data_IF_764167702641
#
_entry.id   IF_764167702641
#
_cell.length_a   1.000
_cell.length_b   1.000
_cell.length_c   1.000
_cell.angle_alpha   90.00
_cell.angle_beta   90.00
_cell.angle_gamma   90.00
#
_symmetry.space_group_name_H-M   'P 1'
#
loop_
_entity.id
_entity.type
_entity.pdbx_description
1 polymer ?
#
# COMPACT_ATOMS: atom_id res chain seq x y z
N UNK A 1 -8.47 -48.13 -17.44
CA UNK A 1 -8.46 -46.88 -17.92
C UNK A 1 -9.05 -45.41 -17.10
N UNK A 2 -7.87 -44.91 -16.24
CA UNK A 2 -8.49 -43.95 -15.67
C UNK A 2 -7.65 -42.58 -16.29
N UNK A 3 -8.45 -41.52 -16.81
CA UNK A 3 -8.46 -40.41 -16.81
C UNK A 3 -9.35 -39.30 -16.14
N UNK A 4 -8.74 -38.98 -15.21
CA UNK A 4 -8.98 -37.59 -14.70
C UNK A 4 -9.72 -36.60 -14.77
N UNK A 5 -10.94 -36.30 -14.80
CA UNK A 5 -11.45 -34.86 -14.47
C UNK A 5 -10.42 -33.75 -14.00
N UNK A 6 -9.85 -32.94 -14.87
CA UNK A 6 -9.50 -31.97 -13.90
C UNK A 6 -10.23 -30.74 -13.53
N UNK A 7 -11.32 -30.98 -12.43
CA UNK A 7 -11.41 -29.42 -11.94
C UNK A 7 -11.02 -28.68 -11.66
N UNK A 8 -10.84 -27.89 -12.73
CA UNK A 8 -9.81 -26.27 -12.99
C UNK A 8 -11.05 -25.64 -12.24
N UNK A 9 -10.74 -25.55 -10.45
CA UNK A 9 -11.08 -24.33 -9.70
C UNK A 9 -11.25 -23.53 -10.72
N UNK A 10 -11.93 -23.06 -10.70
CA UNK A 10 -12.50 -21.34 -10.73
C UNK A 10 -12.39 -20.81 -9.25
N UNK A 11 -11.18 -20.35 -9.26
CA UNK A 11 -10.80 -19.73 -8.08
C UNK A 11 -11.44 -18.37 -8.49
N UNK A 12 -12.66 -18.48 -7.75
CA UNK A 12 -13.33 -17.13 -7.03
C UNK A 12 -12.52 -16.40 -6.30
N UNK A 13 -11.48 -15.74 -6.33
CA UNK A 13 -10.91 -14.90 -5.64
C UNK A 13 -12.23 -14.09 -5.14
N UNK A 14 -12.74 -14.72 -4.43
CA UNK A 14 -13.82 -13.67 -3.66
C UNK A 14 -12.51 -12.37 -2.64
N UNK A 15 -12.75 -11.80 -3.44
CA UNK A 15 -11.71 -10.43 -2.43
C UNK A 15 -12.50 -10.11 -1.41
N UNK A 16 -12.51 -10.36 -0.22
CA UNK A 16 -12.96 -10.75 0.52
C UNK A 16 -12.18 -9.23 0.66
N UNK A 17 -12.92 -8.81 1.66
CA UNK A 17 -12.45 -7.57 2.12
C UNK A 17 -11.58 -8.05 3.42
N UNK A 18 -10.11 -7.84 3.08
CA UNK A 18 -9.50 -8.02 4.12
C UNK A 18 -8.73 -6.99 4.90
N UNK A 19 -9.49 -7.48 6.75
CA UNK A 19 -9.52 -5.99 7.34
C UNK A 19 -8.09 -5.64 7.52
N UNK A 20 -8.10 -4.27 6.61
CA UNK A 20 -7.16 -3.48 6.82
C UNK A 20 -6.57 -3.09 7.56
N UNK A 21 -5.19 -3.17 8.40
CA UNK A 21 -4.94 -2.40 9.88
C UNK A 21 -5.05 -0.67 9.43
N UNK A 22 -5.33 -0.09 11.00
CA UNK A 22 -5.93 1.56 10.98
C UNK A 22 -4.93 1.94 9.63
N UNK A 23 -3.92 1.69 9.77
CA UNK A 23 -2.52 2.80 9.26
C UNK A 23 -2.58 2.29 7.23
N UNK A 24 -2.82 1.45 6.88
CA UNK A 24 -3.14 0.53 5.60
C UNK A 24 -4.51 1.43 5.45
N UNK A 25 -5.50 1.32 6.07
CA UNK A 25 -7.03 1.94 5.19
C UNK A 25 -6.67 3.14 5.33
N UNK A 26 -6.43 4.19 5.91
CA UNK A 26 -5.76 5.30 5.99
C UNK A 26 -5.37 5.98 4.44
N UNK A 27 -3.97 4.71 4.02
CA UNK A 27 -3.47 4.60 2.58
C UNK A 27 -4.60 4.57 1.63
N UNK A 28 -5.15 3.32 2.18
CA UNK A 28 -6.93 3.18 1.25
C UNK A 28 -7.61 4.67 0.78
N UNK A 29 -7.64 5.39 2.48
CA UNK A 29 -8.85 6.39 1.84
C UNK A 29 -8.39 7.78 1.27
N UNK A 30 -7.02 7.92 1.69
CA UNK A 30 -6.14 9.01 0.38
C UNK A 30 -6.13 8.42 -0.48
N UNK A 31 -5.69 7.56 -1.44
CA UNK A 31 -6.19 6.76 -2.60
C UNK A 31 -6.92 7.51 -3.26
N UNK A 32 -7.92 6.77 -2.60
CA UNK A 32 -9.50 6.76 -3.16
C UNK A 32 -9.92 8.59 -3.56
N UNK A 33 -9.53 9.59 -2.54
CA UNK A 33 -10.18 10.70 -2.04
C UNK A 33 -9.18 11.54 -3.49
N UNK A 34 -7.68 10.71 -3.76
CA UNK A 34 -6.92 11.19 -5.35
C UNK A 34 -7.71 10.56 -6.47
N UNK A 35 -9.03 9.87 -6.46
CA UNK A 35 -9.82 9.22 -7.60
C UNK A 35 -10.12 8.25 -8.03
N UNK A 36 -8.57 7.84 -7.57
CA UNK A 36 -8.65 5.86 -7.78
C UNK A 36 -9.60 5.23 -6.85
N UNK A 37 -9.96 3.97 -8.27
CA UNK A 37 -10.56 2.54 -7.83
C UNK A 37 -10.64 2.08 -6.25
N UNK A 38 -11.76 2.04 -5.33
CA UNK A 38 -11.79 1.42 -3.82
C UNK A 38 -11.12 -0.13 -3.67
N UNK A 39 -11.08 -0.78 -5.03
CA UNK A 39 -10.28 -2.29 -5.32
C UNK A 39 -8.94 -1.74 -5.15
N UNK A 40 -8.15 -1.23 -6.07
CA UNK A 40 -7.24 -0.82 -6.40
C UNK A 40 -6.49 -0.12 -5.41
N UNK A 41 -6.87 0.84 -4.59
CA UNK A 41 -6.55 1.45 -3.46
C UNK A 41 -6.27 0.32 -1.74
N UNK A 42 -7.43 -0.37 -2.22
CA UNK A 42 -7.36 -1.42 -0.85
C UNK A 42 -6.20 -2.43 -1.17
N UNK A 43 -6.41 -2.74 -2.62
CA UNK A 43 -5.27 -3.97 -2.80
C UNK A 43 -3.68 -3.05 -2.86
N UNK A 44 -3.40 -2.01 -2.88
CA UNK A 44 -2.28 -1.23 -3.03
C UNK A 44 -2.10 -0.83 -1.99
N UNK A 45 -2.64 -0.61 -0.37
CA UNK A 45 -3.08 -0.61 0.50
C UNK A 45 -2.36 -1.90 1.27
N UNK A 46 -3.33 -2.94 1.24
CA UNK A 46 -3.04 -4.51 1.63
C UNK A 46 -1.55 -4.71 1.32
N UNK A 47 -0.77 -4.25 0.02
CA UNK A 47 -0.02 -5.13 -0.20
C UNK A 47 1.54 -4.17 0.76
N UNK A 48 0.96 -2.93 1.01
CA UNK A 48 2.14 -2.23 1.56
C UNK A 48 2.38 -2.30 2.86
N UNK A 49 0.96 -3.25 3.06
CA UNK A 49 0.99 -3.59 4.88
C UNK A 49 1.73 -4.98 5.27
N UNK A 50 1.61 -6.17 4.32
CA UNK A 50 2.37 -6.99 4.02
C UNK A 50 3.66 -6.88 3.70
N UNK A 51 4.24 -6.14 3.64
CA UNK A 51 5.39 -5.65 2.75
C UNK A 51 6.39 -4.58 3.91
N UNK A 52 5.70 -3.88 4.45
CA UNK A 52 5.99 -3.23 5.79
C UNK A 52 6.10 -3.61 7.11
N UNK A 53 7.04 -2.81 8.38
CA UNK A 53 6.22 -3.06 9.38
C UNK A 53 5.52 -1.96 10.05
N UNK A 54 4.94 -2.24 10.73
CA UNK A 54 3.80 -1.00 11.83
C UNK A 54 4.89 0.09 11.70
N UNK A 55 5.41 0.18 11.54
CA UNK A 55 6.72 1.78 11.84
C UNK A 55 6.75 2.17 10.86
N UNK A 56 7.15 1.99 9.66
CA UNK A 56 7.21 2.08 8.09
C UNK A 56 5.91 2.21 7.90
N UNK A 57 4.71 1.62 7.51
CA UNK A 57 3.36 1.97 7.66
C UNK A 57 3.21 3.13 8.53
N UNK A 58 3.19 3.17 9.12
CA UNK A 58 2.34 4.68 9.93
C UNK A 58 3.49 5.97 9.08
N UNK A 59 5.04 5.63 8.81
CA UNK A 59 5.55 6.94 8.21
C UNK A 59 5.46 7.10 6.80
N UNK A 60 4.54 6.08 6.29
CA UNK A 60 4.19 6.22 4.95
C UNK A 60 3.35 6.99 4.68
N UNK A 61 2.00 6.46 5.44
CA UNK A 61 0.82 7.37 5.59
C UNK A 61 1.12 8.96 5.86
N UNK A 62 1.69 8.71 6.85
CA UNK A 62 2.48 10.70 6.97
C UNK A 62 3.04 11.31 5.56
N UNK A 63 3.69 10.17 5.05
CA UNK A 63 4.26 11.23 4.16
C UNK A 63 2.90 11.46 2.49
N UNK A 64 2.15 10.55 2.60
CA UNK A 64 1.22 10.39 1.96
C UNK A 64 -0.06 11.22 1.54
N UNK A 65 0.11 11.54 3.05
CA UNK A 65 -1.65 12.20 4.10
C UNK A 65 -1.38 13.79 3.03
N UNK A 66 -2.79 14.16 2.37
CA UNK A 66 -2.52 15.15 1.82
C UNK A 66 -2.17 16.51 2.58
N UNK A 67 -2.10 16.53 3.85
CA UNK A 67 -1.86 17.91 4.76
C UNK A 67 -0.72 18.20 4.91
N UNK A 68 0.89 17.01 4.39
CA UNK A 68 1.77 17.50 4.02
C UNK A 68 2.18 17.87 2.66
N UNK A 69 1.37 17.11 2.05
CA UNK A 69 1.71 17.54 0.21
C UNK A 69 1.78 19.06 -0.15
N UNK A 70 2.96 19.47 -0.58
CA UNK A 70 3.65 20.91 -0.76
C UNK A 70 4.48 21.20 0.44
N UNK A 71 4.53 20.74 1.49
CA UNK A 71 5.62 21.06 2.09
C UNK A 71 6.24 19.99 2.81
N UNK A 72 7.53 19.84 2.07
CA UNK A 72 8.56 17.96 2.25
C UNK A 72 9.15 18.70 3.88
N UNK A 73 9.28 19.99 4.53
CA UNK A 73 9.45 20.52 5.56
C UNK A 73 8.24 20.17 6.94
N UNK A 74 7.34 19.84 6.29
CA UNK A 74 5.74 19.74 6.87
C UNK A 74 5.80 17.91 7.44
N UNK A 75 5.87 17.65 6.49
CA UNK A 75 6.57 16.21 6.60
C UNK A 75 7.29 15.33 7.16
N UNK A 76 8.69 16.16 6.81
CA UNK A 76 9.88 15.80 8.10
C UNK A 76 10.03 16.32 9.36
N UNK A 77 9.28 17.00 9.78
CA UNK A 77 8.40 17.49 10.88
C UNK A 77 7.85 16.36 11.51
N UNK A 78 6.73 16.32 11.03
CA UNK A 78 5.71 15.31 11.32
C UNK A 78 6.24 13.74 11.69
N UNK A 79 7.39 13.57 10.60
CA UNK A 79 8.10 11.95 11.16
C UNK A 79 9.30 12.21 11.98
N UNK A 80 10.16 13.45 12.24
CA UNK A 80 11.12 13.37 13.15
C UNK A 80 10.54 13.12 14.82
N UNK A 81 9.15 14.27 14.67
CA UNK A 81 8.17 13.97 15.91
C UNK A 81 8.19 12.61 16.18
N UNK A 82 7.84 11.78 15.31
CA UNK A 82 7.78 9.88 15.35
C UNK A 82 9.24 9.17 16.15
N UNK A 83 9.92 10.20 16.14
CA UNK A 83 11.46 9.90 16.52
C UNK A 83 12.46 8.84 15.31
N UNK A 84 11.96 9.73 14.02
CA UNK A 84 12.49 8.65 12.80
C UNK A 84 14.00 9.85 12.67
N UNK A 85 14.59 9.44 11.87
CA UNK A 85 16.34 9.96 11.50
C UNK A 85 15.67 10.32 10.50
N UNK A 86 16.80 11.01 9.64
CA UNK A 86 16.46 11.45 8.55
C UNK A 86 17.06 10.59 7.17
N UNK A 87 17.76 9.46 8.49
CA UNK A 87 18.64 8.38 7.17
C UNK A 87 17.44 7.46 7.42
N UNK A 88 16.59 7.12 8.38
CA UNK A 88 15.61 6.32 8.32
C UNK A 88 14.43 7.12 6.93
N UNK A 89 14.15 8.23 7.46
CA UNK A 89 12.73 8.58 6.28
C UNK A 89 12.97 8.41 5.25
N UNK A 90 14.81 8.20 4.31
CA UNK A 90 15.13 8.46 3.13
C UNK A 90 15.45 6.87 2.65
N UNK A 91 15.58 6.05 3.78
CA UNK A 91 15.84 5.00 3.37
C UNK A 91 14.17 4.28 3.08
N UNK A 92 12.92 5.03 3.85
CA UNK A 92 11.54 4.24 3.68
C UNK A 92 11.28 4.69 2.26
N UNK A 93 11.57 6.26 1.82
CA UNK A 93 11.03 7.14 0.72
C UNK A 93 11.71 5.99 -0.57
N UNK A 94 12.77 5.45 -0.66
CA UNK A 94 13.21 4.49 -1.50
C UNK A 94 12.80 3.11 -1.45
N UNK A 95 12.17 2.77 -0.30
CA UNK A 95 11.45 1.18 -0.23
C UNK A 95 10.16 1.48 -0.67
N UNK A 96 9.55 2.88 -0.44
CA UNK A 96 8.53 2.66 -0.98
C UNK A 96 8.23 3.09 -2.30
N UNK A 97 8.78 3.72 -2.88
CA UNK A 97 9.35 3.77 -4.70
C UNK A 97 9.71 2.04 -5.15
N UNK A 98 10.41 1.42 -4.30
CA UNK A 98 10.42 0.16 -5.08
C UNK A 98 8.92 -0.75 -4.67
N UNK A 99 8.70 -0.20 -3.54
CA UNK A 99 7.04 -1.14 -3.50
C UNK A 99 6.07 -0.67 -4.17
N UNK A 100 5.84 0.81 -4.72
CA UNK A 100 4.98 1.20 -5.33
C UNK A 100 5.02 0.85 -7.11
N UNK A 101 6.10 0.20 -7.47
CA UNK A 101 6.18 -0.38 -8.63
C UNK A 101 5.67 -2.07 -8.53
N UNK A 102 6.32 -2.94 -8.07
CA UNK A 102 5.92 -4.23 -7.24
C UNK A 102 4.42 -3.81 -6.70
N UNK A 103 3.76 -3.65 -6.02
CA UNK A 103 1.88 -3.52 -6.08
C UNK A 103 1.61 -2.73 -7.05
N UNK A 104 1.85 -2.03 -8.13
CA UNK A 104 1.30 -1.49 -9.38
C UNK A 104 1.30 -2.88 -10.25
N UNK A 105 2.23 -3.78 -10.71
CA UNK A 105 2.31 -5.13 -11.30
C UNK A 105 1.34 -6.08 -10.77
N UNK A 106 1.20 -5.66 -8.84
CA UNK A 106 0.37 -7.09 -8.70
C UNK A 106 -1.54 -6.67 -8.24
N UNK A 107 -1.58 -5.47 -8.85
CA UNK A 107 -3.01 -4.59 -8.51
C UNK A 107 -3.50 -4.09 -9.49
N UNK A 108 -2.76 -4.01 -10.48
CA UNK A 108 -3.04 -3.45 -12.12
C UNK A 108 -2.17 -4.64 -13.00
N UNK A 109 -2.74 -5.82 -13.10
CA UNK A 109 -2.20 -6.41 -14.08
C UNK A 109 -2.31 -5.81 -15.60
N UNK A 110 -1.33 -5.72 -16.44
CA UNK A 110 -1.66 -5.40 -17.89
C UNK A 110 -2.66 -5.82 -18.48
N UNK A 111 -3.90 -5.53 -18.89
CA UNK A 111 -5.10 -5.89 -19.61
C UNK A 111 -4.14 -6.34 -20.87
N UNK A 112 -4.46 -7.65 -20.67
CA UNK A 112 -3.59 -8.51 -21.98
C UNK A 112 -5.22 -8.16 -23.13
#
# INVERSE_FOLDING_TARGET
>A
MLALVFIAMFSNATVGAVPLETDARALADTCIAEGESAALCECYAGFIADNTNDRELSALTVLTDPKHRGSLESALKALTAKGLTAGEIFSMAMKADALQDKAKARCEPDEE
#
